data_IF_019272027313
#
_entry.id   IF_019272027313
#
_cell.length_a   1.000
_cell.length_b   1.000
_cell.length_c   1.000
_cell.angle_alpha   90.00
_cell.angle_beta   90.00
_cell.angle_gamma   90.00
#
_symmetry.space_group_name_H-M   'P 1'
#
loop_
_entity.id
_entity.type
_entity.pdbx_description
1 polymer ?
#
# COMPACT_ATOMS: atom_id res chain seq x y z
N UNK A 1 6.11 9.01 -7.18
CA UNK A 1 5.82 7.76 -8.34
C UNK A 1 4.27 8.58 -8.77
N UNK A 2 3.86 8.11 -10.02
CA UNK A 2 2.87 8.38 -10.86
C UNK A 2 1.67 7.47 -10.14
N UNK A 3 0.97 8.06 -9.27
CA UNK A 3 -0.35 7.20 -8.14
C UNK A 3 -1.04 5.99 -9.19
N UNK A 4 -1.16 6.44 -10.61
CA UNK A 4 -2.03 5.51 -11.51
C UNK A 4 -0.93 4.17 -11.51
N UNK A 5 0.51 4.32 -11.68
CA UNK A 5 1.29 3.55 -11.94
C UNK A 5 1.03 2.37 -10.33
N UNK A 6 1.21 3.59 -9.08
CA UNK A 6 1.30 2.09 -8.08
C UNK A 6 -0.10 1.19 -7.91
N UNK A 7 -1.54 2.24 -8.50
CA UNK A 7 -2.75 1.47 -8.57
C UNK A 7 -2.11 -0.01 -9.57
N UNK A 8 -2.22 0.78 -10.69
CA UNK A 8 -1.67 -0.79 -11.73
C UNK A 8 -0.92 -1.89 -11.20
N UNK A 9 0.14 -1.22 -10.75
CA UNK A 9 1.15 -1.84 -9.51
C UNK A 9 0.21 -3.14 -8.88
N UNK A 10 -0.28 -2.70 -7.69
CA UNK A 10 -1.72 -3.27 -7.15
C UNK A 10 -1.79 -4.51 -7.38
N UNK A 11 -2.84 -3.40 -8.30
CA UNK A 11 -3.81 -4.34 -8.69
C UNK A 11 -3.11 -5.71 -9.41
N UNK A 12 -2.14 -5.40 -10.76
CA UNK A 12 -1.47 -6.53 -11.20
C UNK A 12 -0.80 -7.79 -9.79
N UNK A 13 -0.46 -7.11 -8.78
CA UNK A 13 -0.21 -7.84 -7.51
C UNK A 13 -1.07 -8.64 -6.50
N UNK A 14 -2.32 -8.34 -7.61
CA UNK A 14 -3.77 -9.22 -6.42
C UNK A 14 -4.04 -8.09 -5.08
N UNK A 15 -3.55 -7.15 -4.82
CA UNK A 15 -4.49 -6.02 -4.13
C UNK A 15 -5.52 -5.70 -4.46
N UNK A 16 -6.23 -5.53 -3.42
CA UNK A 16 -7.71 -5.17 -3.94
C UNK A 16 -8.03 -3.56 -3.13
N UNK A 17 -8.52 -2.96 -3.62
CA UNK A 17 -8.56 -1.98 -2.62
C UNK A 17 -10.24 -2.21 -2.02
N UNK A 18 -9.81 -1.68 -0.64
CA UNK A 18 -10.56 -2.05 0.90
C UNK A 18 -11.87 -1.31 0.48
N UNK A 19 -13.13 -1.98 0.35
CA UNK A 19 -14.23 -1.56 0.33
C UNK A 19 -15.27 -0.52 1.14
N UNK A 20 -14.39 -1.35 2.50
CA UNK A 20 -14.56 0.14 3.49
C UNK A 20 -13.66 1.36 3.77
N UNK A 21 -12.38 1.34 3.14
CA UNK A 21 -11.46 2.47 3.33
C UNK A 21 -10.89 3.02 1.95
N UNK A 22 -11.55 4.03 1.67
CA UNK A 22 -11.49 4.47 -0.40
C UNK A 22 -9.54 4.52 0.46
N UNK A 23 -8.82 4.60 -1.03
CA UNK A 23 -7.45 4.71 -1.55
C UNK A 23 -6.85 3.94 -0.34
N UNK A 24 -7.60 2.86 -0.39
CA UNK A 24 -6.21 1.24 1.09
C UNK A 24 -6.27 0.31 0.38
N UNK A 25 -5.32 -0.57 0.24
CA UNK A 25 -5.25 -2.02 -1.01
C UNK A 25 -5.06 -2.85 0.67
N UNK A 26 -5.50 -3.77 -0.13
CA UNK A 26 -5.83 -5.01 1.04
C UNK A 26 -5.09 -6.18 0.12
N UNK A 27 -4.36 -6.69 0.69
CA UNK A 27 -3.60 -8.82 -0.01
C UNK A 27 -4.15 -9.82 0.82
N UNK A 28 -4.63 -10.63 0.27
CA UNK A 28 -4.91 -11.97 0.94
C UNK A 28 -3.24 -12.33 1.36
N UNK A 29 -3.76 -12.85 3.01
CA UNK A 29 -2.34 -13.22 3.52
C UNK A 29 -1.31 -12.20 4.37
N UNK A 30 -1.67 -11.54 3.83
CA UNK A 30 -0.56 -10.09 4.39
C UNK A 30 -1.68 -9.14 6.08
N UNK A 31 -1.07 -9.29 7.09
CA UNK A 31 -1.47 -8.70 8.23
C UNK A 31 -1.51 -7.01 8.00
N UNK A 32 -2.14 -6.46 7.16
CA UNK A 32 -2.13 -4.94 6.52
C UNK A 32 -2.10 -4.57 5.59
N UNK A 33 -2.62 -3.34 5.27
CA UNK A 33 -2.93 -2.60 3.87
C UNK A 33 -2.27 -1.82 3.45
N UNK A 34 -2.35 -0.66 2.56
CA UNK A 34 -1.43 0.25 2.00
C UNK A 34 -2.62 1.50 1.78
N UNK A 35 -2.17 2.47 2.32
CA UNK A 35 -2.90 3.33 2.40
C UNK A 35 -2.36 4.57 1.15
N UNK A 36 -3.36 5.28 0.32
CA UNK A 36 -2.40 6.34 -0.27
C UNK A 36 -2.95 7.46 -0.07
N UNK A 37 -2.31 8.41 0.31
CA UNK A 37 -2.54 10.12 0.02
C UNK A 37 -2.79 10.50 -1.09
N UNK A 38 -3.85 10.84 -1.40
CA UNK A 38 -3.81 11.46 -2.70
C UNK A 38 -3.14 13.47 -3.32
N UNK A 39 -3.35 13.76 -2.12
CA UNK A 39 -2.67 15.04 -1.72
C UNK A 39 -1.10 15.16 -1.80
N UNK A 40 -0.74 14.12 -1.20
CA UNK A 40 0.77 14.25 -1.56
C UNK A 40 1.38 13.61 -2.37
N UNK A 41 0.27 12.46 -2.94
CA UNK A 41 0.88 11.43 -4.13
C UNK A 41 1.77 10.27 -3.06
N UNK A 42 1.60 10.10 -1.75
CA UNK A 42 2.18 9.29 -1.52
C UNK A 42 1.39 7.46 -1.11
N UNK A 43 2.26 6.89 -0.72
CA UNK A 43 1.47 5.85 -0.32
C UNK A 43 2.57 5.23 1.08
N UNK A 44 1.75 4.43 1.98
CA UNK A 44 1.90 4.17 3.30
C UNK A 44 1.40 2.85 3.29
N UNK A 45 2.36 1.86 3.81
CA UNK A 45 1.85 0.69 4.31
C UNK A 45 1.71 0.55 5.96
N UNK A 46 0.22 0.29 6.02
CA UNK A 46 -0.20 -0.18 7.71
C UNK A 46 -0.59 -1.47 7.90
N UNK A 47 0.04 -1.83 9.19
CA UNK A 47 0.00 -3.31 9.75
C UNK A 47 -1.23 -3.30 10.78
N UNK A 48 -2.02 -4.05 10.83
CA UNK A 48 -2.86 -4.28 12.48
C UNK A 48 -2.39 -5.15 13.43
N UNK A 49 -2.39 -4.59 14.37
CA UNK A 49 -2.81 -3.33 15.17
C UNK A 49 -2.36 -1.93 15.66
N UNK A 50 -2.48 -1.14 15.56
CA UNK A 50 -2.12 0.23 15.48
C UNK A 50 -2.64 1.38 15.01
N UNK A 51 -2.54 1.18 13.51
CA UNK A 51 -3.31 2.54 12.76
C UNK A 51 -2.08 3.28 12.43
N UNK A 52 -0.64 3.27 12.78
CA UNK A 52 0.69 3.68 12.72
C UNK A 52 1.05 3.28 11.16
N UNK A 53 1.27 4.07 10.34
CA UNK A 53 2.13 3.64 8.95
C UNK A 53 3.49 3.41 9.37
N UNK A 54 4.15 2.10 9.24
CA UNK A 54 5.59 1.95 8.99
C UNK A 54 6.37 2.43 8.05
N UNK A 55 5.86 3.07 7.02
CA UNK A 55 6.79 3.54 5.61
C UNK A 55 6.24 3.83 5.45
N UNK A 56 6.43 5.29 5.03
CA UNK A 56 6.54 6.46 3.83
C UNK A 56 6.87 6.04 2.36
N UNK A 57 6.22 6.07 1.25
CA UNK A 57 6.60 5.30 -0.02
C UNK A 57 6.68 6.55 -1.08
N UNK A 58 7.43 7.30 -2.02
CA UNK A 58 7.02 7.43 -3.35
C UNK A 58 8.16 6.87 -4.74
N UNK A 59 7.90 5.61 -4.51
CA UNK A 59 8.87 5.16 -5.07
C UNK A 59 8.38 3.53 -4.96
N UNK A 60 8.34 2.81 -6.09
CA UNK A 60 7.82 1.53 -6.55
C UNK A 60 9.35 0.26 -6.03
N UNK A 61 10.30 0.86 -6.20
CA UNK A 61 11.23 -0.11 -5.84
C UNK A 61 11.63 -0.15 -4.36
N UNK A 62 11.39 0.80 -3.86
CA UNK A 62 11.26 0.97 -2.50
C UNK A 62 10.58 0.25 -1.37
N UNK A 63 9.26 0.62 -2.16
CA UNK A 63 7.80 -0.03 -1.74
C UNK A 63 8.15 -1.90 -1.78
N UNK A 64 8.57 -2.40 -2.51
CA UNK A 64 8.60 -3.89 -3.11
C UNK A 64 9.39 -4.18 -1.89
N UNK A 65 10.88 -3.44 -1.87
CA UNK A 65 11.40 -4.38 -0.94
C UNK A 65 10.67 -4.14 0.35
N UNK A 66 10.35 -3.33 1.04
CA UNK A 66 9.28 -3.22 1.83
C UNK A 66 8.55 -4.25 2.13
N UNK A 67 7.64 -4.47 1.65
CA UNK A 67 6.48 -5.14 1.36
C UNK A 67 7.01 -6.52 1.79
N UNK A 68 8.37 -7.09 0.98
CA UNK A 68 8.46 -8.50 1.32
C UNK A 68 9.10 -8.79 2.49
N UNK A 69 9.37 -7.55 3.19
CA UNK A 69 9.33 -7.78 4.54
C UNK A 69 8.63 -8.14 5.49
N UNK A 70 7.11 -7.94 5.07
CA UNK A 70 5.98 -8.40 5.62
C UNK A 70 5.32 -9.65 5.52
N UNK A 71 6.01 -10.41 4.82
CA UNK A 71 5.76 -12.12 4.34
C UNK A 71 6.39 -13.06 4.94
#
# INVERSE_FOLDING_TARGET
MKLNALIEYLNTNEWIESPRFKNHFIKTGIVGFVAIDHTTREAFIVEFPGDVPWARFSDIEQFERDILHLQ
#
